data_IF_261914324171
#
_entry.id   IF_261914324171
#
_cell.length_a   1.000
_cell.length_b   1.000
_cell.length_c   1.000
_cell.angle_alpha   90.00
_cell.angle_beta   90.00
_cell.angle_gamma   90.00
#
_symmetry.space_group_name_H-M   'P 1'
#
loop_
_entity.id
_entity.type
_entity.pdbx_description
1 polymer ?
#
# COMPACT_ATOMS: atom_id res chain seq x y z
N UNK A 1 -7.93 14.78 9.43
CA UNK A 1 -7.84 15.15 8.56
C UNK A 1 -8.01 14.13 6.99
N UNK A 2 -7.73 15.02 5.70
CA UNK A 2 -8.57 14.79 4.47
C UNK A 2 -7.51 13.97 3.38
N UNK A 3 -7.02 13.20 3.22
CA UNK A 3 -6.43 12.67 2.43
C UNK A 3 -7.05 12.33 0.53
N UNK A 4 -6.68 13.27 -0.43
CA UNK A 4 -7.52 12.40 -1.80
C UNK A 4 -6.18 11.38 -2.67
N UNK A 5 -6.73 10.09 -3.05
CA UNK A 5 -6.33 9.28 -3.48
C UNK A 5 -6.43 9.44 -5.16
N UNK A 6 -5.08 9.11 -5.69
CA UNK A 6 -5.72 8.44 -7.00
C UNK A 6 -4.85 7.47 -7.19
N UNK A 7 -5.24 6.67 -7.36
CA UNK A 7 -4.17 5.19 -7.59
C UNK A 7 -4.20 4.67 -9.95
N UNK A 8 -2.77 4.94 -10.40
CA UNK A 8 -2.84 4.59 -11.67
C UNK A 8 -1.89 3.24 -11.75
N UNK A 9 -2.94 2.19 -11.53
CA UNK A 9 -2.20 0.46 -11.81
C UNK A 9 -1.60 -0.23 -10.56
N UNK A 10 -1.39 0.82 -9.63
CA UNK A 10 -0.51 0.76 -7.99
C UNK A 10 -1.82 -0.52 -7.45
N UNK A 11 -1.31 -0.99 -6.27
CA UNK A 11 -2.20 -1.49 -5.24
C UNK A 11 -2.38 -0.69 -4.39
N UNK A 12 -4.08 -1.58 -3.72
CA UNK A 12 -4.79 -0.49 -2.83
C UNK A 12 -3.50 -0.14 -1.47
N UNK A 13 -4.18 1.09 -1.05
CA UNK A 13 -3.66 1.20 0.23
C UNK A 13 -3.48 0.50 1.58
N UNK A 14 -3.12 0.79 2.61
CA UNK A 14 -3.66 -0.06 4.06
C UNK A 14 -3.95 1.62 5.08
N UNK A 15 -4.78 1.17 5.93
CA UNK A 15 -4.96 2.20 6.74
C UNK A 15 -4.82 1.58 7.99
N UNK A 16 -3.73 1.56 8.60
CA UNK A 16 -3.77 1.52 10.75
C UNK A 16 -4.36 2.22 11.51
N UNK A 17 -5.58 1.85 11.43
CA UNK A 17 -6.43 2.29 13.12
C UNK A 17 -5.48 2.49 14.11
N UNK A 18 -5.65 3.84 15.42
CA UNK A 18 -5.02 3.87 16.38
C UNK A 18 -4.86 2.75 17.74
N UNK A 19 -5.78 2.01 17.66
CA UNK A 19 -6.55 0.45 17.69
C UNK A 19 -4.94 -0.43 17.22
N UNK A 20 -4.44 -0.21 16.22
CA UNK A 20 -3.51 -0.93 15.55
C UNK A 20 -4.32 -2.30 14.56
N UNK A 21 -5.88 -2.20 14.55
CA UNK A 21 -6.72 -2.40 13.01
C UNK A 21 -6.12 -2.53 12.22
N UNK A 22 -5.74 -3.26 10.93
CA UNK A 22 -5.63 -2.31 9.45
C UNK A 22 -6.89 -2.92 8.75
N UNK A 23 -7.07 -1.91 7.94
CA UNK A 23 -8.33 -1.91 6.94
C UNK A 23 -7.63 -1.64 5.34
N UNK A 24 -8.17 -2.08 4.76
CA UNK A 24 -7.93 -1.52 3.16
C UNK A 24 -9.12 -1.19 2.50
N UNK A 25 -9.11 0.44 2.36
CA UNK A 25 -10.13 1.56 1.80
C UNK A 25 -10.49 0.99 0.10
N UNK A 26 -11.38 0.89 -0.30
CA UNK A 26 -11.57 0.66 -1.93
C UNK A 26 -11.06 2.37 -1.94
N UNK A 27 -10.20 2.20 -2.85
CA UNK A 27 -10.09 3.44 -3.82
C UNK A 27 -9.87 2.98 -4.74
N UNK A 28 -10.82 3.56 -5.72
CA UNK A 28 -10.65 3.23 -7.85
C UNK A 28 -9.31 3.68 -8.21
N UNK A 29 -9.36 2.60 -9.06
CA UNK A 29 -7.84 2.96 -9.98
C UNK A 29 -7.69 2.86 -11.51
N UNK A 30 -7.40 3.44 -12.18
CA UNK A 30 -7.11 3.37 -13.67
C UNK A 30 -5.87 2.39 -14.03
N UNK A 31 -5.87 1.75 -15.33
CA UNK A 31 -4.63 1.75 -15.68
C UNK A 31 -3.15 2.09 -15.00
N UNK A 32 -2.15 1.42 -15.00
CA UNK A 32 -0.97 2.10 -15.23
C UNK A 32 -0.65 3.12 -15.98
N UNK A 33 -0.05 3.73 -16.07
CA UNK A 33 -0.09 5.45 -17.24
C UNK A 33 0.96 4.96 -18.07
N UNK A 34 0.22 5.72 -19.06
CA UNK A 34 0.79 5.23 -20.40
C UNK A 34 0.58 3.80 -21.33
N UNK A 35 -0.39 3.06 -20.30
CA UNK A 35 -0.92 1.85 -20.78
C UNK A 35 -1.64 2.33 -21.93
N UNK A 36 -2.62 3.40 -21.38
CA UNK A 36 -4.05 3.57 -23.01
C UNK A 36 -3.41 3.76 -23.79
N UNK A 37 -3.96 3.14 -24.86
CA UNK A 37 -3.89 3.35 -26.53
C UNK A 37 -4.76 4.24 -26.56
N UNK A 38 -4.87 5.32 -27.70
CA UNK A 38 -6.11 5.93 -28.05
C UNK A 38 -7.05 5.81 -28.09
N UNK A 39 -7.68 4.18 -27.70
CA UNK A 39 -8.87 4.01 -27.95
C UNK A 39 -10.00 3.54 -26.58
N UNK A 40 -9.68 4.26 -25.56
CA UNK A 40 -10.07 4.51 -24.10
C UNK A 40 -9.99 5.42 -23.60
N UNK A 41 -11.14 6.16 -23.11
CA UNK A 41 -11.36 7.56 -21.83
C UNK A 41 -10.62 6.89 -21.03
N UNK A 42 -9.42 6.85 -20.44
CA UNK A 42 -8.83 6.40 -19.26
C UNK A 42 -9.52 7.42 -17.89
N UNK A 43 -9.98 6.86 -17.27
CA UNK A 43 -10.45 7.65 -15.65
C UNK A 43 -9.33 7.62 -14.87
N UNK A 44 -9.03 8.29 -14.25
CA UNK A 44 -8.40 8.36 -13.09
C UNK A 44 -8.81 8.75 -11.74
N UNK A 45 -10.38 8.36 -11.35
CA UNK A 45 -11.31 9.05 -10.28
C UNK A 45 -10.58 9.08 -8.60
N UNK A 46 -10.81 10.23 -8.37
CA UNK A 46 -10.15 10.88 -6.91
C UNK A 46 -11.06 10.02 -6.24
N UNK A 47 -10.65 9.45 -5.17
CA UNK A 47 -11.13 9.06 -4.06
C UNK A 47 -10.54 9.91 -2.53
N UNK A 48 -11.39 10.39 -2.00
CA UNK A 48 -11.73 10.79 -0.66
C UNK A 48 -11.73 10.03 0.65
N UNK A 49 -10.42 10.26 1.43
CA UNK A 49 -10.37 9.36 2.92
C UNK A 49 -10.71 10.51 3.74
N UNK A 50 -11.31 9.89 4.60
CA UNK A 50 -10.90 11.03 6.27
C UNK A 50 -9.78 10.13 7.33
N UNK A 51 -9.17 10.54 7.34
CA UNK A 51 -8.15 10.32 8.71
C UNK A 51 -8.30 10.66 10.03
N UNK A 52 -8.50 10.05 10.72
CA UNK A 52 -8.54 10.84 12.44
C UNK A 52 -7.26 10.66 13.06
N UNK A 53 -6.79 11.52 13.76
CA UNK A 53 -5.20 11.37 14.64
C UNK A 53 -5.10 10.31 15.03
N UNK A 54 -3.82 9.82 14.76
CA UNK A 54 -3.17 8.54 15.14
C UNK A 54 -3.79 7.50 14.11
N UNK A 55 -4.03 7.52 13.08
CA UNK A 55 -4.39 6.50 12.13
C UNK A 55 -2.87 7.18 11.08
N UNK A 56 -2.82 5.69 10.20
CA UNK A 56 -1.66 5.65 9.39
C UNK A 56 -2.17 4.95 8.12
N UNK A 57 -2.08 6.12 7.08
CA UNK A 57 -1.60 5.70 5.64
C UNK A 57 -1.05 4.97 5.16
N UNK A 58 -0.78 3.85 4.13
CA UNK A 58 0.12 3.20 4.05
C UNK A 58 0.30 2.78 2.56
N UNK A 59 1.12 3.53 1.96
CA UNK A 59 1.49 3.23 0.49
C UNK A 59 2.58 2.24 0.65
N UNK A 60 2.63 1.58 -0.68
CA UNK A 60 4.00 0.25 -0.73
C UNK A 60 3.60 -0.29 -2.11
N UNK A 61 5.22 -0.40 -2.76
CA UNK A 61 5.34 -1.08 -4.22
C UNK A 61 4.50 -2.67 -3.58
N UNK A 62 4.70 -2.78 -5.24
CA UNK A 62 4.74 -4.36 -5.45
C UNK A 62 6.05 -5.66 -4.77
N UNK A 63 7.36 -4.74 -4.84
CA UNK A 63 8.34 -4.69 -4.48
C UNK A 63 8.53 -5.44 -2.93
N UNK A 64 7.55 -4.73 -2.37
CA UNK A 64 6.93 -5.40 -0.83
C UNK A 64 6.45 -5.79 -0.51
N UNK A 65 5.11 -6.80 -1.51
CA UNK A 65 4.63 -7.83 -1.02
C UNK A 65 4.79 -9.06 -2.43
N UNK A 66 5.43 -8.96 -3.73
CA UNK A 66 6.15 -9.66 -4.47
C UNK A 66 6.98 -10.81 -4.15
N UNK A 67 6.66 -12.23 -3.90
CA UNK A 67 7.96 -12.92 -3.76
C UNK A 67 7.88 -14.07 -5.04
N UNK A 68 8.80 -14.50 -5.56
CA UNK A 68 8.59 -15.46 -6.82
C UNK A 68 8.10 -16.36 -6.24
N UNK A 69 6.66 -16.68 -7.17
CA UNK A 69 6.60 -18.25 -6.73
C UNK A 69 5.56 -18.58 -5.75
N UNK A 70 4.91 -17.05 -4.63
CA UNK A 70 4.27 -17.04 -3.77
C UNK A 70 2.87 -16.31 -4.48
N UNK A 71 1.68 -16.57 -3.77
CA UNK A 71 0.46 -15.75 -4.05
C UNK A 71 0.86 -14.40 -3.33
N UNK A 72 0.69 -13.21 -3.94
CA UNK A 72 0.15 -11.91 -3.80
C UNK A 72 -0.84 -11.34 -2.71
N UNK A 73 -1.83 -12.53 -2.46
CA UNK A 73 -3.08 -12.04 -1.64
C UNK A 73 -1.62 -12.73 -0.22
N UNK A 74 -1.08 -13.73 -0.27
CA UNK A 74 -0.16 -14.18 0.83
C UNK A 74 1.00 -12.87 1.54
N UNK A 75 1.23 -12.17 0.92
CA UNK A 75 2.44 -11.33 0.70
C UNK A 75 1.78 -9.81 1.50
N UNK A 76 0.39 -9.20 0.72
CA UNK A 76 -0.60 -8.36 1.45
C UNK A 76 -0.71 -8.41 2.98
N UNK A 77 -0.88 -10.06 3.18
CA UNK A 77 -1.40 -10.26 4.53
C UNK A 77 0.02 -10.37 5.17
N UNK A 78 0.80 -10.98 4.82
CA UNK A 78 1.89 -10.44 5.48
C UNK A 78 2.08 -9.00 6.18
N UNK A 79 2.61 -8.31 4.94
CA UNK A 79 2.37 -6.34 5.22
C UNK A 79 1.29 -5.93 6.02
N UNK A 80 0.22 -6.85 6.00
CA UNK A 80 -1.24 -6.01 7.23
C UNK A 80 -0.75 -6.82 8.72
N UNK A 81 -0.31 -7.90 8.90
CA UNK A 81 0.39 -8.04 10.31
C UNK A 81 1.37 -7.74 10.20
N UNK A 82 2.23 -7.26 9.60
CA UNK A 82 3.88 -6.07 10.13
C UNK A 82 3.33 -5.05 10.23
N UNK A 83 2.19 -4.24 9.47
CA UNK A 83 1.71 -2.67 9.88
C UNK A 83 0.90 -3.39 11.36
N UNK A 84 0.10 -4.39 11.64
CA UNK A 84 -1.04 -3.87 12.71
C UNK A 84 0.39 -4.14 13.78
N UNK A 85 1.18 -5.16 13.86
CA UNK A 85 2.31 -5.36 15.18
C UNK A 85 3.34 -4.12 15.10
N UNK A 86 3.70 -3.49 14.36
CA UNK A 86 4.58 -2.42 14.13
C UNK A 86 4.44 -1.25 14.68
N UNK A 87 5.38 -0.71 15.16
CA UNK A 87 5.27 0.89 16.08
C UNK A 87 4.64 1.75 15.54
N UNK A 88 4.21 3.01 16.55
CA UNK A 88 3.48 4.05 16.32
C UNK A 88 4.45 5.40 15.58
N UNK A 89 3.86 5.82 14.42
CA UNK A 89 4.29 6.55 13.63
C UNK A 89 4.71 6.00 12.87
N UNK A 90 4.59 6.97 11.50
CA UNK A 90 4.95 6.70 10.03
C UNK A 90 6.53 6.47 9.73
N UNK A 91 7.47 6.83 10.49
CA UNK A 91 8.59 6.42 10.10
C UNK A 91 9.36 5.72 10.79
N UNK A 92 8.79 5.45 12.27
CA UNK A 92 9.39 4.17 12.88
C UNK A 92 8.46 2.83 12.18
N UNK A 93 7.63 3.03 11.59
CA UNK A 93 6.36 2.12 11.26
C UNK A 93 6.99 1.66 10.09
N UNK A 94 8.00 2.79 8.76
CA UNK A 94 8.67 2.40 7.63
C UNK A 94 9.80 1.75 7.79
N UNK A 95 11.07 2.72 8.83
CA UNK A 95 11.77 1.77 8.95
C UNK A 95 11.74 0.13 9.72
N UNK A 96 10.48 -0.21 10.31
CA UNK A 96 10.13 -1.58 11.06
C UNK A 96 9.56 -2.24 9.57
N UNK A 97 8.83 -1.93 8.90
CA UNK A 97 8.68 -2.69 8.00
C UNK A 97 9.88 -2.82 6.95
N UNK A 98 10.67 -1.60 6.76
CA UNK A 98 12.04 -2.45 5.55
C UNK A 98 12.76 -3.21 6.33
N UNK A 99 12.63 -3.07 7.86
CA UNK A 99 13.95 -4.11 8.29
C UNK A 99 12.99 -5.78 8.00
N UNK A 100 12.23 -5.76 8.07
CA UNK A 100 11.35 -7.30 8.31
C UNK A 100 10.93 -7.67 7.23
N UNK A 101 10.78 -7.19 6.13
CA UNK A 101 10.17 -7.16 4.69
C UNK A 101 11.51 -7.27 4.05
N UNK A 102 12.47 -6.19 4.01
CA UNK A 102 13.45 -6.51 2.87
C UNK A 102 14.49 -8.01 3.38
N UNK A 103 14.49 -8.23 4.80
CA UNK A 103 15.16 -9.74 5.01
C UNK A 103 14.48 -10.35 4.89
N UNK A 104 13.25 -10.87 4.24
CA UNK A 104 12.36 -11.51 3.66
C UNK A 104 12.49 -11.73 1.96
N UNK A 105 12.59 -10.46 1.24
CA UNK A 105 12.81 -10.56 -0.21
C UNK A 105 13.99 -10.22 -1.08
N UNK A 106 14.81 -10.19 -0.11
CA UNK A 106 16.18 -9.73 -1.02
C UNK A 106 16.42 -9.68 -2.57
N UNK A 107 14.93 -9.00 -2.63
CA UNK A 107 14.26 -8.64 -4.32
C UNK A 107 15.22 -7.82 -5.14
N UNK A 108 15.11 -8.23 -6.10
CA UNK A 108 16.00 -7.00 -7.20
C UNK A 108 14.82 -6.43 -7.96
N UNK A 109 13.80 -5.83 -7.10
CA UNK A 109 13.07 -4.48 -7.22
C UNK A 109 12.91 -2.82 -6.62
N UNK A 110 12.24 -2.52 -6.61
CA UNK A 110 12.38 -0.92 -6.05
C UNK A 110 11.14 -1.58 -4.62
N UNK A 111 11.68 -1.00 -3.85
CA UNK A 111 10.84 -1.09 -2.33
C UNK A 111 10.93 0.05 -1.88
N UNK A 112 9.09 0.74 -1.57
CA UNK A 112 9.12 1.56 -0.84
C UNK A 112 7.91 1.40 -0.06
#
# INVERSE_FOLDING_TARGET
GTVKVVRAGHLGPLIRHADGRVGSPQVRGGLPLGTSTDLLDEEYPETRLDLVPGETFVLYTDGLVEEPGADLDAGIDALRNEVSAGPAGAEALADHLSERLWERWGSGDDVA
#
